data_IF_743643869033
#
_entry.id   IF_743643869033
#
_cell.length_a   1.000
_cell.length_b   1.000
_cell.length_c   1.000
_cell.angle_alpha   90.00
_cell.angle_beta   90.00
_cell.angle_gamma   90.00
#
_symmetry.space_group_name_H-M   'P 1'
#
loop_
_entity.id
_entity.type
_entity.pdbx_description
1 polymer ?
#
# COMPACT_ATOMS: atom_id res chain seq x y z
N UNK A 1 4.29 -15.67 8.59
CA UNK A 1 3.16 -16.29 9.76
C UNK A 1 2.40 -15.27 10.93
N UNK A 2 3.13 -14.99 11.26
CA UNK A 2 2.76 -14.22 12.55
C UNK A 2 1.96 -12.92 12.12
N UNK A 3 2.48 -12.16 11.31
CA UNK A 3 1.51 -11.31 10.65
C UNK A 3 -0.15 -11.57 10.04
N UNK A 4 -0.19 -13.10 9.45
CA UNK A 4 -1.65 -13.00 9.45
C UNK A 4 -2.36 -13.35 10.32
N UNK A 5 -1.82 -13.90 11.79
CA UNK A 5 -3.19 -14.01 12.82
C UNK A 5 -2.90 -13.09 13.46
N UNK A 6 -2.44 -11.82 13.45
CA UNK A 6 -2.52 -10.68 14.26
C UNK A 6 -3.95 -10.32 14.32
N UNK A 7 -4.33 -9.85 15.40
CA UNK A 7 -5.96 -8.84 14.97
C UNK A 7 -5.37 -7.81 14.89
N UNK A 8 -6.47 -7.16 13.65
CA UNK A 8 -6.12 -6.08 12.75
C UNK A 8 -6.38 -4.47 13.51
N UNK A 9 -5.84 -3.49 13.53
CA UNK A 9 -6.12 -2.32 13.60
C UNK A 9 -7.01 -1.70 12.53
N UNK A 10 -6.99 -2.11 11.77
CA UNK A 10 -7.75 -1.98 10.60
C UNK A 10 -8.51 -3.20 9.56
N UNK A 11 -9.28 -3.56 9.74
CA UNK A 11 -9.82 -4.60 9.03
C UNK A 11 -10.47 -4.25 7.30
N UNK A 12 -10.83 -4.76 6.39
CA UNK A 12 -11.14 -4.35 4.84
C UNK A 12 -12.04 -3.29 5.07
N UNK A 13 -12.97 -3.49 5.81
CA UNK A 13 -13.76 -2.88 5.71
C UNK A 13 -13.55 -1.33 6.74
N UNK A 14 -12.40 -0.88 7.12
CA UNK A 14 -12.42 0.23 8.03
C UNK A 14 -11.20 0.82 6.84
N UNK A 15 -10.38 -0.45 6.24
CA UNK A 15 -9.65 0.59 4.91
C UNK A 15 -10.18 0.73 3.97
N UNK A 16 -11.61 0.30 3.34
CA UNK A 16 -12.62 1.11 2.17
C UNK A 16 -12.92 2.14 2.71
N UNK A 17 -13.27 2.70 4.22
CA UNK A 17 -13.66 3.46 4.42
C UNK A 17 -12.44 5.11 3.86
N UNK A 18 -11.46 4.33 4.24
CA UNK A 18 -10.28 5.81 4.27
C UNK A 18 -9.89 5.78 2.81
N UNK A 19 -9.67 4.88 2.01
CA UNK A 19 -9.17 5.20 0.48
C UNK A 19 -10.01 4.62 -0.10
N UNK A 20 -10.03 5.11 -1.80
CA UNK A 20 -10.85 4.74 -2.73
C UNK A 20 -10.59 3.54 -3.67
N UNK A 21 -9.22 2.61 -3.53
CA UNK A 21 -9.33 1.57 -4.11
C UNK A 21 -9.91 0.60 -3.88
N UNK A 22 -10.46 -0.11 -5.01
CA UNK A 22 -11.60 -1.51 -5.23
C UNK A 22 -11.29 -2.42 -6.10
N UNK A 23 -11.97 -3.52 -6.08
CA UNK A 23 -11.45 -4.25 -6.79
C UNK A 23 -11.37 -3.98 -7.90
N UNK A 24 -10.95 -4.77 -8.70
CA UNK A 24 -9.65 -5.90 -9.07
C UNK A 24 -8.41 -5.00 -8.42
N UNK A 25 -8.30 -3.72 -7.95
CA UNK A 25 -6.88 -2.75 -7.55
C UNK A 25 -6.68 -2.35 -5.72
N UNK A 26 -7.72 -3.18 -5.20
CA UNK A 26 -7.46 -3.16 -3.41
C UNK A 26 -6.98 -4.03 -3.08
N UNK A 27 -5.36 -3.77 -3.07
CA UNK A 27 -4.22 -5.03 -3.05
C UNK A 27 -3.58 -4.90 -1.67
N UNK A 28 -4.65 -4.90 -0.56
CA UNK A 28 -4.18 -4.95 0.84
C UNK A 28 -5.67 -5.20 1.29
N UNK A 29 -4.94 -6.19 2.52
CA UNK A 29 -6.59 -6.89 3.49
C UNK A 29 -6.58 -6.43 4.63
N UNK A 30 -5.42 -6.10 5.29
CA UNK A 30 -5.86 -5.25 6.61
C UNK A 30 -4.23 -4.60 6.98
N UNK A 31 -4.96 -3.95 8.11
CA UNK A 31 -3.78 -3.14 8.90
C UNK A 31 -3.46 -3.48 10.34
N UNK A 32 -2.53 -3.68 10.73
CA UNK A 32 -1.84 -4.53 12.15
C UNK A 32 -0.86 -3.69 12.89
N UNK A 33 -0.46 -2.31 12.74
CA UNK A 33 -0.28 -1.55 13.21
C UNK A 33 0.18 -0.37 12.68
N UNK A 34 -0.50 1.11 13.51
CA UNK A 34 -0.78 2.13 12.67
C UNK A 34 -0.18 3.06 13.79
N UNK A 35 0.44 4.38 13.00
CA UNK A 35 0.93 4.98 14.07
C UNK A 35 0.29 6.53 13.01
N UNK A 36 -0.94 7.41 12.59
CA UNK A 36 -1.62 8.73 12.27
C UNK A 36 -0.23 9.62 12.15
N UNK A 37 0.03 9.60 10.58
CA UNK A 37 0.94 10.65 10.51
C UNK A 37 2.54 10.45 10.23
N UNK A 38 2.62 8.62 10.78
CA UNK A 38 4.11 8.42 10.91
C UNK A 38 4.41 7.10 9.94
N UNK A 39 3.60 6.21 10.64
CA UNK A 39 3.72 4.81 9.98
C UNK A 39 2.49 3.76 10.09
N UNK A 40 2.37 2.61 8.88
CA UNK A 40 2.03 1.78 9.50
C UNK A 40 2.36 0.38 8.87
N UNK A 41 1.79 -1.25 9.15
CA UNK A 41 2.12 -2.51 8.74
C UNK A 41 1.00 -2.92 7.93
N UNK A 42 0.95 -3.11 6.98
CA UNK A 42 0.11 -3.37 6.16
C UNK A 42 0.42 -5.41 5.92
N UNK A 43 -0.93 -5.87 5.84
CA UNK A 43 -0.70 -6.89 4.84
C UNK A 43 -1.74 -7.62 3.96
N UNK A 44 -1.07 -8.26 2.64
CA UNK A 44 -1.76 -8.83 1.89
C UNK A 44 -1.36 -10.32 2.02
N UNK A 45 -2.36 -11.04 1.72
CA UNK A 45 -2.49 -12.31 1.60
C UNK A 45 -2.83 -12.60 0.02
N UNK A 46 -1.79 -13.55 -0.62
CA UNK A 46 -1.90 -14.03 -1.81
C UNK A 46 -2.72 -15.84 -2.10
N UNK A 47 -3.84 -15.35 -2.55
CA UNK A 47 -4.32 -16.55 -2.82
C UNK A 47 -4.07 -17.04 -4.44
N UNK A 48 -3.68 -18.58 -4.77
CA UNK A 48 -3.85 -18.57 -6.43
C UNK A 48 -5.34 -18.31 -6.90
N UNK A 49 -5.97 -17.87 -6.33
CA UNK A 49 -7.12 -17.29 -7.03
C UNK A 49 -7.21 -15.71 -7.32
N UNK A 50 -6.30 -14.65 -6.92
CA UNK A 50 -5.59 -13.63 -7.62
C UNK A 50 -5.86 -13.70 -9.35
N UNK A 51 -6.57 -12.86 -9.51
CA UNK A 51 -6.68 -12.71 -11.30
C UNK A 51 -5.63 -12.51 -12.31
N UNK A 52 -4.17 -12.21 -11.86
CA UNK A 52 -3.11 -12.07 -12.26
C UNK A 52 -2.41 -13.26 -12.25
N UNK A 53 -2.61 -13.97 -11.94
CA UNK A 53 -1.65 -15.43 -11.76
C UNK A 53 -1.75 -16.03 -12.99
N UNK A 54 -2.85 -16.66 -13.78
CA UNK A 54 -3.03 -17.35 -15.14
C UNK A 54 -2.27 -16.33 -16.40
N UNK A 55 -1.99 -15.28 -16.14
CA UNK A 55 -1.31 -14.38 -17.00
C UNK A 55 0.34 -14.04 -16.89
N UNK A 56 0.46 -14.04 -15.41
CA UNK A 56 1.66 -13.98 -14.71
C UNK A 56 2.39 -15.25 -13.87
N UNK A 57 2.97 -16.86 -14.22
CA UNK A 57 2.56 -17.13 -15.42
C UNK A 57 1.87 -18.37 -15.32
N UNK A 58 0.91 -18.79 -16.04
CA UNK A 58 0.32 -20.10 -15.99
C UNK A 58 1.39 -21.59 -15.45
N UNK A 59 2.72 -21.98 -15.80
CA UNK A 59 3.51 -22.54 -15.80
C UNK A 59 4.16 -21.94 -14.22
N UNK A 60 4.12 -21.18 -13.64
CA UNK A 60 5.33 -20.57 -12.90
C UNK A 60 4.48 -19.08 -12.17
N UNK A 61 3.51 -19.46 -11.20
CA UNK A 61 2.76 -18.51 -11.00
C UNK A 61 3.60 -17.63 -9.84
N UNK A 62 3.72 -16.18 -10.14
CA UNK A 62 4.12 -15.22 -9.09
C UNK A 62 3.61 -13.89 -9.12
N UNK A 63 3.71 -12.85 -8.30
CA UNK A 63 3.07 -11.83 -8.16
C UNK A 63 3.91 -11.04 -9.09
N UNK A 64 2.92 -10.03 -10.04
CA UNK A 64 3.53 -9.06 -10.39
C UNK A 64 4.36 -7.45 -9.91
N UNK A 65 5.42 -7.35 -10.84
CA UNK A 65 5.89 -6.34 -9.66
C UNK A 65 5.01 -4.76 -9.47
N UNK A 66 4.09 -4.43 -10.19
CA UNK A 66 2.92 -3.48 -10.25
C UNK A 66 2.33 -3.60 -9.57
N UNK A 67 1.69 -5.16 -8.82
CA UNK A 67 0.80 -5.58 -8.17
C UNK A 67 1.76 -5.27 -6.52
N UNK A 68 2.89 -5.53 -6.34
CA UNK A 68 3.73 -5.60 -5.17
C UNK A 68 4.04 -3.49 -4.94
N UNK A 69 4.20 -3.10 -6.15
CA UNK A 69 4.21 -1.86 -5.66
C UNK A 69 2.87 -0.93 -5.49
N UNK A 70 1.81 -1.48 -6.16
CA UNK A 70 0.72 -0.96 -5.47
C UNK A 70 0.06 -1.22 -4.34
N UNK A 71 0.13 -2.66 -3.58
CA UNK A 71 0.17 -3.06 -2.29
C UNK A 71 0.68 -2.28 -1.48
N UNK A 72 2.85 -1.81 -1.39
CA UNK A 72 3.12 -1.10 -0.62
C UNK A 72 2.48 0.57 -0.73
N UNK A 73 2.05 0.76 -1.66
CA UNK A 73 1.55 2.35 -1.62
C UNK A 73 -0.22 2.63 -0.48
N UNK A 74 -0.92 1.69 -0.98
CA UNK A 74 -1.78 1.46 -0.45
C UNK A 74 -1.73 1.21 0.79
N UNK A 75 -0.57 0.49 1.36
CA UNK A 75 -0.39 0.72 2.97
C UNK A 75 0.47 1.90 3.24
N UNK A 76 0.98 2.69 2.28
CA UNK A 76 1.73 4.02 2.42
C UNK A 76 0.87 5.07 3.05
N UNK A 77 -0.48 5.13 1.75
CA UNK A 77 -1.28 6.43 1.79
C UNK A 77 -2.26 6.25 3.21
N UNK A 78 -2.67 5.11 3.84
CA UNK A 78 -3.11 4.73 5.06
C UNK A 78 -2.46 5.22 6.20
N UNK A 79 -1.13 5.91 5.94
CA UNK A 79 -0.28 6.68 7.12
C UNK A 79 -1.09 7.95 7.93
N UNK A 80 -1.66 8.68 6.41
CA UNK A 80 -2.31 9.62 6.53
C UNK A 80 -3.84 9.61 6.25
N UNK A 81 -4.40 8.64 5.17
CA UNK A 81 -6.02 8.79 4.99
C UNK A 81 -6.72 8.49 6.46
N UNK A 82 -6.00 7.22 7.19
CA UNK A 82 -6.60 7.00 8.60
C UNK A 82 -7.03 8.35 9.69
N UNK A 83 -6.55 9.56 9.19
CA UNK A 83 -7.01 10.51 9.97
C UNK A 83 -8.32 11.32 9.35
N UNK A 84 -9.68 11.25 10.29
CA UNK A 84 -10.97 11.30 9.84
C UNK A 84 -10.57 12.75 8.96
N UNK A 85 -9.95 13.61 8.93
CA UNK A 85 -10.22 15.25 7.73
C UNK A 85 -9.45 14.44 6.23
N UNK A 86 -8.83 12.97 6.18
CA UNK A 86 -8.60 12.58 4.96
C UNK A 86 -9.19 11.60 4.69
N UNK A 87 -10.00 11.18 5.09
CA UNK A 87 -10.71 9.77 5.01
C UNK A 87 -11.72 9.43 3.42
N UNK A 88 -10.71 9.01 2.88
CA UNK A 88 -11.80 8.76 1.90
C UNK A 88 -11.44 9.64 0.53
N UNK A 89 -10.45 10.24 0.81
CA UNK A 89 -10.08 11.39 -0.14
C UNK A 89 -8.59 10.53 -1.53
N UNK A 90 -9.16 10.79 -2.58
CA UNK A 90 -8.44 10.28 -3.35
C UNK A 90 -6.53 10.67 -3.48
N UNK A 91 -5.75 9.79 -3.95
CA UNK A 91 -4.69 9.95 -4.20
C UNK A 91 -3.80 9.69 -5.63
N UNK A 92 -3.26 10.25 -6.14
CA UNK A 92 -2.33 10.20 -7.43
C UNK A 92 -0.98 9.59 -7.05
N UNK A 93 -0.15 9.06 -8.00
CA UNK A 93 0.97 9.46 -7.92
C UNK A 93 1.61 10.35 -8.44
N UNK A 94 2.83 10.89 -7.89
CA UNK A 94 3.72 11.71 -8.59
C UNK A 94 4.99 11.41 -9.06
N UNK A 95 5.58 10.37 -8.35
CA UNK A 95 6.55 9.94 -8.65
C UNK A 95 6.74 8.09 -7.31
N UNK A 96 7.58 7.58 -8.15
CA UNK A 96 8.04 6.38 -7.32
C UNK A 96 9.74 5.92 -8.07
N UNK A 97 10.40 6.39 -7.03
CA UNK A 97 11.59 6.02 -6.96
C UNK A 97 12.62 4.94 -6.25
N UNK A 98 13.63 4.65 -6.58
CA UNK A 98 14.42 3.84 -5.85
C UNK A 98 13.51 2.25 -5.64
N UNK A 99 13.08 1.99 -6.78
CA UNK A 99 12.26 0.87 -6.80
C UNK A 99 13.13 -0.57 -7.11
N UNK A 100 13.11 -1.78 -5.85
CA UNK A 100 13.79 -3.00 -5.70
C UNK A 100 12.98 -4.46 -5.14
N UNK A 101 12.90 -5.34 -6.74
CA UNK A 101 12.70 -6.30 -6.00
C UNK A 101 13.65 -7.71 -6.04
N UNK A 102 13.44 -7.97 -4.79
CA UNK A 102 14.43 -8.68 -3.99
C UNK A 102 14.01 -10.44 -3.96
N UNK A 103 12.89 -10.61 -4.13
CA UNK A 103 12.35 -11.72 -3.69
C UNK A 103 11.21 -11.94 -4.74
N UNK A 104 10.89 -13.41 -5.23
CA UNK A 104 9.52 -13.82 -6.13
C UNK A 104 8.84 -13.80 -4.85
N UNK A 105 7.47 -13.47 -5.32
CA UNK A 105 6.07 -14.07 -4.31
C UNK A 105 5.26 -14.87 -5.34
N UNK A 106 4.94 -15.65 -4.28
CA UNK A 106 4.15 -16.92 -4.65
C UNK A 106 2.62 -17.16 -4.25
N UNK A 107 1.80 -17.77 -4.98
CA UNK A 107 0.67 -17.60 -4.14
C UNK A 107 0.90 -18.76 -3.18
N UNK A 108 -0.02 -18.41 -1.99
CA UNK A 108 0.40 -18.93 -0.28
C UNK A 108 0.91 -17.74 0.53
N UNK A 109 2.15 -17.05 -0.08
CA UNK A 109 2.93 -15.84 0.28
C UNK A 109 1.37 -15.19 1.23
N UNK A 110 2.26 -14.38 1.98
CA UNK A 110 1.59 -13.66 2.98
C UNK A 110 2.63 -12.74 3.22
N UNK A 111 2.34 -10.83 2.67
CA UNK A 111 3.03 -9.90 2.45
C UNK A 111 3.10 -9.39 3.45
N UNK A 112 4.23 -9.06 4.56
CA UNK A 112 4.09 -8.05 5.64
C UNK A 112 4.74 -6.26 4.58
N UNK A 113 4.02 -5.21 5.12
CA UNK A 113 4.25 -4.26 4.43
C UNK A 113 4.64 -2.98 5.58
N UNK A 114 5.29 -2.68 5.39
CA UNK A 114 6.23 -1.36 6.74
C UNK A 114 6.43 -0.51 5.81
N UNK A 115 5.36 0.78 6.33
CA UNK A 115 5.41 2.17 5.26
C UNK A 115 5.69 3.08 6.48
N UNK A 116 6.63 4.23 5.86
CA UNK A 116 6.36 5.12 6.92
C UNK A 116 6.52 6.58 6.14
N UNK A 117 5.64 7.58 6.38
CA UNK A 117 5.84 9.10 5.88
C UNK A 117 6.78 9.58 6.34
N UNK A 118 7.18 10.22 5.69
CA UNK A 118 8.26 11.19 6.11
C UNK A 118 7.71 12.53 6.12
N UNK A 119 7.15 12.85 5.04
CA UNK A 119 6.43 14.64 5.35
C UNK A 119 4.79 14.32 4.27
N UNK A 120 4.22 15.28 5.24
CA UNK A 120 2.66 15.76 4.52
C UNK A 120 2.17 16.99 4.71
N UNK A 121 2.78 17.85 3.20
CA UNK A 121 2.07 19.25 3.37
C UNK A 121 1.61 19.92 2.31
N UNK A 122 0.74 20.39 2.14
CA UNK A 122 -0.27 20.91 1.35
C UNK A 122 -1.13 19.91 0.36
N UNK A 123 -0.91 19.02 0.73
CA UNK A 123 -1.55 17.56 -0.35
C UNK A 123 -0.21 17.25 -0.93
N UNK A 124 1.04 16.73 -0.48
CA UNK A 124 2.13 15.83 -1.03
C UNK A 124 2.59 15.46 0.02
N UNK A 125 2.50 14.12 -0.44
CA UNK A 125 2.81 13.10 0.58
C UNK A 125 4.15 12.42 0.30
N UNK A 126 5.08 12.47 0.99
CA UNK A 126 6.19 12.33 0.27
C UNK A 126 6.95 10.59 1.87
N UNK A 127 7.34 9.76 1.59
CA UNK A 127 7.82 8.01 2.34
C UNK A 127 8.23 7.11 1.17
N UNK A 128 8.31 6.19 2.25
CA UNK A 128 8.74 4.99 1.52
C UNK A 128 8.03 3.49 2.05
N UNK A 129 7.82 2.69 1.49
CA UNK A 129 7.94 1.38 2.52
C UNK A 129 8.81 0.07 1.65
N UNK A 130 8.44 -0.67 2.64
CA UNK A 130 9.62 -2.15 2.30
C UNK A 130 8.11 -3.51 3.30
N UNK A 131 8.62 -4.36 2.12
CA UNK A 131 7.78 -5.50 2.10
C UNK A 131 8.85 -6.22 2.01
N UNK A 132 8.19 -7.63 3.19
CA UNK A 132 8.66 -8.60 3.49
C UNK A 132 7.76 -9.78 3.27
N UNK A 133 8.31 -11.29 2.73
CA UNK A 133 7.49 -12.62 3.14
C UNK A 133 8.67 -13.39 3.73
N UNK A 134 7.90 -14.01 5.40
CA UNK A 134 8.84 -14.05 6.32
C UNK A 134 9.72 -13.04 6.47
N UNK A 135 10.73 -12.97 7.18
CA UNK A 135 11.76 -12.54 7.25
C UNK A 135 12.95 -11.68 6.71
N UNK A 136 12.30 -12.29 5.24
CA UNK A 136 12.77 -11.88 3.96
C UNK A 136 12.30 -10.81 2.86
N UNK A 137 13.12 -9.64 2.68
CA UNK A 137 12.79 -8.72 1.86
C UNK A 137 12.22 -8.68 0.24
N UNK A 138 11.37 -8.64 0.46
CA UNK A 138 10.80 -8.89 -0.90
C UNK A 138 10.40 -7.75 -2.20
N UNK A 139 10.32 -6.30 -1.54
CA UNK A 139 10.22 -5.15 -2.30
C UNK A 139 10.03 -3.90 -1.51
N UNK A 140 11.18 -3.15 -2.31
CA UNK A 140 11.06 -1.34 -1.46
C UNK A 140 10.92 -0.88 -2.62
N UNK A 141 10.38 0.64 -2.06
CA UNK A 141 10.33 1.84 -3.12
C UNK A 141 9.98 3.08 -2.23
N UNK A 142 10.14 4.31 -3.19
CA UNK A 142 10.26 5.74 -2.42
C UNK A 142 8.80 5.86 -3.06
N UNK A 143 7.90 6.94 -2.22
CA UNK A 143 6.88 7.57 -3.22
C UNK A 143 6.48 9.35 -2.99
N UNK A 144 6.28 9.81 -3.95
CA UNK A 144 5.41 11.13 -3.62
C UNK A 144 3.98 10.89 -4.13
N UNK A 145 2.92 11.18 -3.49
CA UNK A 145 1.82 10.96 -3.61
C UNK A 145 1.13 12.05 -3.60
N UNK A 146 0.43 12.76 -3.87
CA UNK A 146 -0.52 13.67 -4.11
C UNK A 146 -2.15 13.44 -3.62
N UNK A 147 -2.83 14.25 -2.42
CA UNK A 147 -3.75 14.45 -2.65
C UNK A 147 -4.75 15.58 -3.43
N UNK A 148 -5.24 15.47 -4.62
CA UNK A 148 -5.60 16.72 -5.49
C UNK A 148 -6.91 17.45 -4.91
N UNK A 149 -7.61 17.04 -3.66
CA UNK A 149 -8.39 18.15 -3.42
C UNK A 149 -7.95 18.41 -1.50
N UNK A 150 -6.84 18.34 -1.30
CA UNK A 150 -5.85 19.27 -0.50
C UNK A 150 -5.18 20.11 -1.34
N UNK A 151 -4.38 19.90 -2.54
CA UNK A 151 -3.61 20.20 -3.21
C UNK A 151 -4.00 21.73 -4.13
N UNK A 152 -5.05 21.47 -4.70
CA UNK A 152 -5.93 22.31 -5.16
C UNK A 152 -6.15 23.32 -4.63
N UNK A 153 -6.72 23.40 -3.04
CA UNK A 153 -6.90 24.68 -2.13
C UNK A 153 -5.10 25.71 -2.19
N UNK A 154 -4.52 24.93 -2.80
CA UNK A 154 -3.02 25.66 -2.71
C UNK A 154 -2.59 26.62 -3.74
N UNK A 155 -3.54 25.80 -4.90
CA UNK A 155 -2.94 26.84 -6.72
C UNK A 155 -3.42 28.11 -6.72
N UNK A 156 -2.68 28.87 -7.98
CA UNK A 156 -3.15 29.83 -7.70
C UNK A 156 -4.98 30.18 -8.11
N UNK A 157 -5.41 30.36 -7.98
CA UNK A 157 -7.04 31.16 -8.20
C UNK A 157 -6.78 31.78 -10.02
N UNK A 158 -7.74 31.89 -11.25
CA UNK A 158 -7.24 32.47 -12.18
C UNK A 158 -7.65 33.56 -11.63
#
# INVERSE_FOLDING_TARGET
>A
MAEANKVPVMDIRAIIKHQRNRYPVLLIDKIVDLVPGERATGVKCFTYNEWYFPGHFDDEPNVPGFVQIESLVQTFILTFLCKPEYAGMKTNFVSINNIRFKKKIVPGDVLRIEATLKTFKRGIAMGSAESFVDEDPACSAEFVVAVPEILDQFKPKP
#
